data_IF_615999078999
#
_entry.id   IF_615999078999
#
_cell.length_a   1.000
_cell.length_b   1.000
_cell.length_c   1.000
_cell.angle_alpha   90.00
_cell.angle_beta   90.00
_cell.angle_gamma   90.00
#
_symmetry.space_group_name_H-M   'P 1'
#
loop_
_entity.id
_entity.type
_entity.pdbx_description
1 polymer ?
#
# COMPACT_ATOMS: atom_id res chain seq x y z
N UNK A 1 -5.32 -8.84 21.85
CA UNK A 1 -6.66 -9.45 21.14
C UNK A 1 -6.34 -10.95 21.54
N UNK A 2 -7.83 -11.25 21.47
CA UNK A 2 -7.88 -12.84 21.81
C UNK A 2 -7.87 -13.52 20.92
N UNK A 3 -7.17 -14.55 21.17
CA UNK A 3 -6.48 -15.73 20.15
C UNK A 3 -7.54 -16.74 19.61
N UNK A 4 -8.98 -16.22 19.54
CA UNK A 4 -9.83 -17.34 18.92
C UNK A 4 -10.48 -17.45 17.89
N UNK A 5 -11.68 -18.39 17.51
CA UNK A 5 -11.57 -18.79 16.47
C UNK A 5 -12.07 -17.73 15.37
N UNK A 6 -12.21 -16.69 15.72
CA UNK A 6 -12.53 -15.31 14.81
C UNK A 6 -11.21 -14.96 14.34
N UNK A 7 -10.09 -15.13 15.08
CA UNK A 7 -8.17 -15.00 14.09
C UNK A 7 -8.35 -16.05 13.63
N UNK A 8 -8.34 -17.16 13.63
CA UNK A 8 -7.92 -18.73 12.91
C UNK A 8 -8.61 -18.14 11.93
N UNK A 9 -9.62 -17.62 11.50
CA UNK A 9 -10.71 -17.51 10.26
C UNK A 9 -9.90 -16.25 9.58
N UNK A 10 -9.59 -15.37 10.74
CA UNK A 10 -9.67 -14.12 9.74
C UNK A 10 -7.86 -14.28 8.58
N UNK A 11 -6.56 -15.44 9.68
CA UNK A 11 -5.61 -15.31 8.99
C UNK A 11 -5.63 -16.42 7.96
N UNK A 12 -6.76 -17.42 8.10
CA UNK A 12 -7.23 -18.19 6.66
C UNK A 12 -7.16 -17.58 5.83
N UNK A 13 -7.83 -16.46 5.56
CA UNK A 13 -7.87 -15.61 4.18
C UNK A 13 -6.87 -15.10 3.88
N UNK A 14 -6.06 -14.67 4.61
CA UNK A 14 -4.98 -13.59 4.46
C UNK A 14 -4.01 -14.84 3.97
N UNK A 15 -3.58 -16.08 4.23
CA UNK A 15 -2.79 -17.06 3.93
C UNK A 15 -2.23 -17.25 2.58
N UNK A 16 -2.54 -17.05 1.53
CA UNK A 16 -2.30 -17.13 0.56
C UNK A 16 -2.08 -16.04 -0.79
N UNK A 17 -2.34 -14.66 0.43
CA UNK A 17 -2.06 -13.18 -0.26
C UNK A 17 -1.00 -13.19 -0.19
N UNK A 18 0.28 -13.65 0.62
CA UNK A 18 1.68 -13.80 0.97
C UNK A 18 2.32 -15.20 -0.08
N UNK A 19 1.38 -15.94 -0.61
CA UNK A 19 2.02 -17.01 -1.30
C UNK A 19 3.16 -16.43 -2.60
N UNK A 20 3.97 -17.34 -3.08
CA UNK A 20 4.62 -16.49 -4.14
C UNK A 20 4.23 -16.67 -5.45
N UNK A 21 3.18 -17.64 -5.82
CA UNK A 21 2.91 -17.77 -6.51
C UNK A 21 1.51 -16.60 -7.04
N UNK A 22 0.61 -16.10 -5.94
CA UNK A 22 0.24 -14.68 -5.67
C UNK A 22 0.98 -13.49 -5.85
N UNK A 23 2.16 -13.68 -5.75
CA UNK A 23 3.12 -12.72 -5.46
C UNK A 23 3.56 -12.54 -6.83
N UNK A 24 3.59 -13.55 -7.85
CA UNK A 24 4.54 -13.41 -8.81
C UNK A 24 3.55 -12.84 -9.73
N UNK A 25 1.85 -13.83 -9.55
CA UNK A 25 0.92 -14.00 -11.01
C UNK A 25 0.45 -12.27 -10.60
N UNK A 26 -0.08 -11.88 -9.58
CA UNK A 26 -0.82 -10.45 -9.29
C UNK A 26 -0.54 -9.41 -8.96
N UNK A 27 0.48 -9.55 -7.76
CA UNK A 27 1.27 -8.37 -7.05
C UNK A 27 2.69 -7.73 -7.70
N UNK A 28 2.98 -8.88 -8.42
CA UNK A 28 4.07 -8.24 -9.17
C UNK A 28 4.04 -7.54 -10.39
N UNK A 29 3.02 -7.89 -11.22
CA UNK A 29 2.81 -6.85 -12.09
C UNK A 29 2.31 -5.91 -12.23
N UNK A 30 1.46 -5.71 -10.62
CA UNK A 30 0.69 -4.21 -10.17
C UNK A 30 1.88 -3.85 -9.69
N UNK A 31 2.89 -4.09 -9.10
CA UNK A 31 4.09 -3.05 -8.71
C UNK A 31 4.58 -2.59 -9.59
N UNK A 32 4.84 -3.28 -10.86
CA UNK A 32 5.94 -3.24 -12.20
C UNK A 32 4.70 -1.83 -12.50
N UNK A 33 3.57 -2.20 -12.72
CA UNK A 33 3.11 -1.19 -13.84
C UNK A 33 2.81 -0.07 -12.71
N UNK A 34 2.79 -0.16 -12.02
CA UNK A 34 2.49 1.34 -10.95
C UNK A 34 4.14 1.82 -10.75
N UNK A 35 5.27 1.42 -10.56
CA UNK A 35 6.21 2.21 -11.44
C UNK A 35 6.87 2.38 -12.75
N UNK A 36 6.49 1.58 -13.36
CA UNK A 36 6.60 2.37 -15.01
C UNK A 36 5.75 4.18 -14.74
N UNK A 37 4.65 4.22 -14.18
CA UNK A 37 3.73 5.13 -14.20
C UNK A 37 4.50 6.41 -13.22
N UNK A 38 5.41 6.17 -12.44
CA UNK A 38 5.82 7.01 -11.58
C UNK A 38 7.17 7.18 -12.08
N UNK A 39 8.03 6.05 -13.02
CA UNK A 39 9.22 6.79 -13.56
C UNK A 39 8.86 7.44 -14.88
N UNK A 40 7.33 7.65 -15.58
CA UNK A 40 7.05 8.07 -16.20
C UNK A 40 6.26 9.46 -16.41
N UNK A 41 5.86 10.04 -14.63
CA UNK A 41 5.81 10.99 -14.23
C UNK A 41 6.86 12.12 -13.89
N UNK A 42 8.14 11.23 -13.50
CA UNK A 42 9.09 11.47 -13.37
C UNK A 42 10.00 12.37 -14.24
N UNK A 43 10.17 11.70 -15.74
CA UNK A 43 10.63 11.82 -16.63
C UNK A 43 9.91 12.68 -17.25
N UNK A 44 8.73 12.88 -17.35
CA UNK A 44 7.62 13.88 -17.96
C UNK A 44 8.07 14.95 -16.99
N UNK A 45 8.12 15.27 -15.70
CA UNK A 45 8.78 16.18 -14.80
C UNK A 45 10.25 16.81 -15.07
N UNK A 46 10.87 15.90 -15.19
CA UNK A 46 12.70 16.11 -15.34
C UNK A 46 12.72 17.07 -17.15
N UNK A 47 11.53 16.33 -18.24
CA UNK A 47 11.72 17.35 -19.30
C UNK A 47 11.38 18.31 -19.68
N UNK A 48 9.83 18.94 -18.16
CA UNK A 48 9.24 20.31 -18.19
C UNK A 48 10.67 20.72 -17.20
N UNK A 49 11.71 19.97 -16.89
CA UNK A 49 12.80 21.17 -15.71
C UNK A 49 14.08 21.12 -15.87
N UNK A 50 14.58 21.57 -16.80
CA UNK A 50 15.72 21.53 -17.81
C UNK A 50 16.96 21.74 -16.32
N UNK A 51 16.89 21.95 -14.78
CA UNK A 51 17.42 21.53 -13.70
C UNK A 51 16.77 20.80 -13.48
N UNK A 52 17.20 19.89 -12.41
CA UNK A 52 16.15 18.62 -11.50
C UNK A 52 14.98 19.46 -11.07
N UNK A 53 14.02 18.00 -10.79
CA UNK A 53 13.02 18.34 -9.92
C UNK A 53 12.92 18.62 -8.79
N UNK A 54 13.90 18.48 -8.40
CA UNK A 54 14.18 18.75 -7.19
C UNK A 54 15.05 20.50 -6.84
N UNK A 55 15.63 20.76 -8.00
CA UNK A 55 15.56 22.16 -8.30
C UNK A 55 15.02 23.27 -8.07
N UNK A 56 13.91 23.09 -8.67
CA UNK A 56 12.52 23.90 -8.43
C UNK A 56 11.60 23.89 -7.56
N UNK A 57 11.45 22.53 -7.09
CA UNK A 57 11.31 22.78 -5.45
C UNK A 57 12.25 23.46 -4.26
N UNK A 58 13.52 23.35 -4.78
CA UNK A 58 14.43 24.40 -4.12
C UNK A 58 14.42 25.78 -3.61
N UNK A 59 14.20 25.98 -5.37
CA UNK A 59 13.83 27.38 -5.27
C UNK A 59 12.44 27.65 -5.16
N UNK A 60 11.27 27.25 -5.37
CA UNK A 60 10.39 27.26 -4.88
C UNK A 60 9.97 27.34 -3.30
N UNK A 61 11.35 26.68 -2.91
CA UNK A 61 11.08 26.64 -1.26
C UNK A 61 11.80 27.97 -0.76
N UNK A 62 12.96 28.60 -1.89
CA UNK A 62 13.15 29.78 -1.42
C UNK A 62 12.34 30.92 -1.96
N UNK A 63 11.63 30.93 -2.80
CA UNK A 63 10.65 31.76 -3.32
C UNK A 63 9.06 31.98 -2.42
N UNK A 64 8.83 30.56 -1.47
CA UNK A 64 7.76 30.88 -0.31
C UNK A 64 7.99 31.54 0.47
N UNK A 65 6.71 32.46 0.45
CA UNK A 65 6.52 33.50 1.07
C UNK A 65 6.64 32.73 3.23
N UNK A 66 7.67 32.95 3.29
CA UNK A 66 7.75 32.62 5.11
C UNK A 66 6.70 32.60 6.11
N UNK A 67 6.04 33.69 5.80
CA UNK A 67 4.71 33.72 6.52
C UNK A 67 3.48 32.76 5.83
N UNK A 68 3.21 32.60 5.14
CA UNK A 68 2.64 31.46 4.95
C UNK A 68 2.82 29.72 5.30
N UNK A 69 4.61 29.52 5.54
CA UNK A 69 4.70 28.19 6.35
C UNK A 69 4.11 28.04 8.16
N UNK A 70 3.30 27.43 7.93
CA UNK A 70 2.72 26.60 9.30
C UNK A 70 4.25 26.06 9.93
N UNK A 71 5.18 26.68 11.19
CA UNK A 71 6.07 26.11 11.82
C UNK A 71 5.53 25.05 12.39
N UNK A 72 5.97 24.54 12.29
CA UNK A 72 5.06 23.04 13.50
C UNK A 72 5.57 23.11 15.11
N UNK A 73 5.23 22.48 16.37
CA UNK A 73 5.58 22.46 17.44
C UNK A 73 6.84 22.89 17.41
N UNK A 74 8.02 22.05 16.98
CA UNK A 74 9.19 21.37 16.77
C UNK A 74 10.09 22.33 15.74
N UNK A 75 9.89 23.20 15.23
CA UNK A 75 10.81 23.90 13.76
C UNK A 75 10.62 22.99 12.91
N UNK A 76 9.51 22.33 12.74
CA UNK A 76 9.37 21.35 11.00
C UNK A 76 8.44 21.99 10.25
N UNK A 77 8.79 22.56 9.13
CA UNK A 77 8.06 23.05 8.03
C UNK A 77 7.30 22.15 7.52
N UNK A 78 5.81 22.69 7.15
CA UNK A 78 4.88 22.10 6.87
C UNK A 78 4.67 22.26 5.59
N UNK A 79 5.00 21.60 4.87
CA UNK A 79 4.80 22.22 2.98
C UNK A 79 2.73 21.26 2.97
N UNK A 80 2.36 22.45 2.11
CA UNK A 80 0.79 22.10 1.22
C UNK A 80 1.36 20.75 0.63
N UNK A 81 0.23 19.93 0.26
CA UNK A 81 0.00 18.44 -0.06
C UNK A 81 -0.77 18.85 -0.83
N UNK A 82 -1.07 18.52 -2.35
CA UNK A 82 -2.07 18.23 -2.87
C UNK A 82 -3.32 17.67 -2.51
N UNK A 83 -4.42 17.62 -2.62
CA UNK A 83 -5.35 16.81 -1.75
C UNK A 83 -5.52 15.42 -2.19
N UNK A 84 -5.08 14.31 -1.54
CA UNK A 84 -4.93 12.80 -1.70
C UNK A 84 -5.89 12.96 -2.32
N UNK A 85 -6.27 11.37 -3.26
CA UNK A 85 -7.49 11.05 -3.35
C UNK A 85 -8.64 10.56 -2.17
N UNK A 86 -9.56 10.99 -2.06
CA UNK A 86 -10.57 10.40 -0.41
C UNK A 86 -10.45 9.50 -0.01
N UNK A 87 -10.08 8.51 -0.41
CA UNK A 87 -9.96 7.01 -0.33
C UNK A 87 -8.48 7.18 0.30
N UNK A 88 -7.42 7.76 -0.37
CA UNK A 88 -6.28 7.43 0.67
C UNK A 88 -6.19 8.25 1.68
N UNK A 89 -6.92 10.09 1.76
CA UNK A 89 -6.58 10.26 2.74
C UNK A 89 -7.28 9.66 4.03
N UNK A 90 -8.76 9.06 3.76
CA UNK A 90 -9.82 8.29 4.73
C UNK A 90 -8.71 7.11 5.11
N UNK A 91 -8.00 6.74 4.77
CA UNK A 91 -7.06 5.64 4.98
C UNK A 91 -5.65 5.84 5.43
N UNK A 92 -5.40 6.82 5.38
CA UNK A 92 -3.84 7.37 6.10
C UNK A 92 -4.13 8.08 7.32
N UNK A 93 -5.82 8.64 7.58
CA UNK A 93 -6.29 9.10 8.88
C UNK A 93 -6.88 8.16 9.74
N UNK A 94 -7.24 6.98 9.07
CA UNK A 94 -7.54 6.10 9.63
C UNK A 94 -6.63 5.12 10.55
N UNK A 95 -5.69 4.95 10.06
CA UNK A 95 -4.35 4.59 10.15
C UNK A 95 -3.78 5.57 11.30
N UNK A 96 -3.77 6.57 11.41
CA UNK A 96 -2.92 7.65 12.37
C UNK A 96 -3.75 7.73 13.53
N UNK A 97 -5.00 7.88 13.00
CA UNK A 97 -6.40 8.11 14.61
C UNK A 97 -6.32 6.76 15.18
N UNK A 98 -6.18 4.91 14.70
CA UNK A 98 -6.19 4.16 15.04
C UNK A 98 -4.96 4.09 16.20
N UNK A 99 -3.74 4.49 15.86
CA UNK A 99 -2.35 4.90 16.34
C UNK A 99 -2.69 5.28 18.06
N UNK A 100 -3.39 6.29 17.67
CA UNK A 100 -3.91 7.52 18.52
C UNK A 100 -4.62 6.96 20.02
N UNK A 101 -5.57 6.41 19.33
CA UNK A 101 -6.53 5.28 19.88
C UNK A 101 -5.77 3.89 21.13
N UNK A 102 -4.90 4.01 20.27
CA UNK A 102 -4.15 2.73 21.20
C UNK A 102 -3.07 2.84 21.75
N UNK A 103 -1.99 4.75 22.17
CA UNK A 103 -1.64 5.32 22.47
C UNK A 103 -2.19 5.90 23.66
N UNK A 104 -3.50 5.83 23.50
CA UNK A 104 -4.21 6.57 24.62
C UNK A 104 -4.14 5.72 25.90
N UNK A 105 -4.00 6.68 27.04
CA UNK A 105 -4.40 6.22 28.36
C UNK A 105 -5.74 5.84 28.90
N UNK A 106 -6.46 5.40 27.63
CA UNK A 106 -7.68 5.13 28.29
C UNK A 106 -8.16 3.44 27.66
N UNK A 107 -9.12 2.45 28.59
CA UNK A 107 -8.82 1.43 27.98
C UNK A 107 -9.46 0.98 27.01
N UNK A 108 -8.91 0.57 25.73
CA UNK A 108 -8.91 0.34 24.07
C UNK A 108 -10.41 -0.41 23.78
N UNK A 109 -11.20 -0.78 24.33
CA UNK A 109 -12.19 -1.29 24.30
C UNK A 109 -13.54 0.31 24.42
N UNK A 110 -13.48 0.84 25.55
CA UNK A 110 -13.89 2.02 25.64
C UNK A 110 -14.17 2.97 24.61
N UNK A 111 -12.49 3.61 24.17
CA UNK A 111 -12.19 4.45 23.19
C UNK A 111 -12.46 3.73 21.95
N UNK A 112 -12.29 2.70 21.29
CA UNK A 112 -12.71 2.22 20.21
C UNK A 112 -14.38 2.07 20.14
N UNK A 113 -15.19 1.93 21.40
CA UNK A 113 -16.60 2.18 21.36
C UNK A 113 -16.80 3.79 20.84
N UNK A 114 -16.28 4.49 21.51
CA UNK A 114 -16.65 5.85 21.77
C UNK A 114 -16.22 6.30 20.25
N UNK A 115 -15.05 6.13 19.76
CA UNK A 115 -14.97 6.72 17.96
C UNK A 115 -15.46 5.95 16.98
N UNK A 116 -16.14 4.54 17.09
CA UNK A 116 -16.94 3.94 16.01
C UNK A 116 -18.59 4.38 16.44
N UNK A 117 -19.01 5.04 17.48
CA UNK A 117 -20.63 5.07 17.65
C UNK A 117 -21.24 6.28 18.72
N UNK A 118 -20.00 7.09 19.28
CA UNK A 118 -20.31 8.39 20.01
C UNK A 118 -19.70 9.42 19.26
N UNK A 119 -18.60 9.17 18.91
CA UNK A 119 -18.06 10.52 18.50
C UNK A 119 -18.68 10.86 17.05
N UNK A 120 -19.08 11.93 16.26
CA UNK A 120 -19.72 12.15 14.89
C UNK A 120 -18.35 12.81 14.01
N UNK A 121 -17.30 12.62 14.92
CA UNK A 121 -15.94 13.01 13.98
C UNK A 121 -15.38 12.03 13.53
N UNK A 122 -14.74 11.03 14.23
CA UNK A 122 -14.76 9.68 14.24
C UNK A 122 -15.19 8.51 13.17
N UNK A 123 -16.77 8.94 13.72
CA UNK A 123 -17.80 7.75 13.16
C UNK A 123 -17.96 8.34 11.00
N UNK A 124 -17.75 9.20 11.13
CA UNK A 124 -17.74 9.43 8.94
C UNK A 124 -16.60 8.97 8.89
N UNK A 125 -15.52 8.53 9.40
CA UNK A 125 -14.04 7.81 8.75
C UNK A 125 -14.48 6.17 8.89
N UNK A 126 -15.03 5.54 9.81
CA UNK A 126 -15.48 4.42 9.85
C UNK A 126 -16.58 3.72 8.74
N UNK A 127 -17.77 4.52 8.74
CA UNK A 127 -18.68 4.45 7.74
C UNK A 127 -17.78 4.71 5.88
N UNK A 128 -17.15 5.75 6.22
CA UNK A 128 -16.83 5.59 4.94
C UNK A 128 -15.91 4.63 4.15
N UNK A 129 -14.50 3.87 5.59
CA UNK A 129 -14.09 2.85 5.46
C UNK A 129 -15.10 1.72 4.64
N UNK A 130 -15.59 1.32 5.89
CA UNK A 130 -16.99 0.26 6.29
C UNK A 130 -17.71 0.49 4.10
N UNK A 131 -17.66 1.58 3.88
CA UNK A 131 -18.61 1.31 2.79
C UNK A 131 -17.65 1.33 1.47
N UNK A 132 -16.53 1.50 1.58
CA UNK A 132 -15.88 1.24 0.49
C UNK A 132 -15.38 -0.13 0.51
N UNK A 133 -14.93 -0.70 1.32
CA UNK A 133 -14.48 -2.36 1.67
C UNK A 133 -15.66 -2.80 1.18
N UNK A 134 -17.01 -2.59 1.97
CA UNK A 134 -18.14 -3.45 1.24
C UNK A 134 -18.46 -3.49 0.25
N UNK A 135 -18.70 -2.60 -0.19
CA UNK A 135 -18.62 -2.09 -2.18
C UNK A 135 -17.41 -3.39 -3.21
N UNK A 136 -16.25 -3.20 -2.75
CA UNK A 136 -15.47 -3.72 -2.64
C UNK A 136 -15.17 -5.46 -2.56
N UNK A 137 -15.89 -5.81 -1.76
CA UNK A 137 -16.37 -7.39 -1.48
C UNK A 137 -17.35 -7.84 -2.20
N UNK A 138 -18.76 -6.67 -2.38
CA UNK A 138 -19.57 -6.75 -3.65
C UNK A 138 -19.63 -7.09 -4.66
N UNK A 139 -18.25 -6.24 -5.34
CA UNK A 139 -17.66 -6.48 -6.64
C UNK A 139 -16.65 -8.01 -6.69
N UNK A 140 -16.22 -8.11 -5.99
CA UNK A 140 -15.60 -9.59 -5.46
C UNK A 140 -16.27 -11.24 -5.70
N UNK A 141 -17.63 -10.57 -4.83
CA UNK A 141 -18.45 -11.84 -5.00
C UNK A 141 -19.27 -11.56 -6.07
N UNK A 142 -19.31 -10.74 -6.94
CA UNK A 142 -19.82 -10.32 -8.48
C UNK A 142 -19.11 -11.27 -9.46
N UNK A 143 -17.55 -10.72 -9.14
CA UNK A 143 -16.97 -11.71 -9.95
C UNK A 143 -16.48 -12.94 -9.90
N UNK A 144 -16.69 -13.38 -8.69
CA UNK A 144 -16.48 -14.73 -8.45
C UNK A 144 -17.41 -15.63 -8.64
N UNK A 145 -19.17 -14.76 -8.48
CA UNK A 145 -19.98 -15.57 -9.38
C UNK A 145 -20.03 -15.91 -11.08
N UNK A 146 -19.45 -14.94 -11.74
CA UNK A 146 -18.93 -14.82 -12.88
C UNK A 146 -17.85 -16.02 -13.12
N UNK A 147 -17.40 -16.23 -12.72
CA UNK A 147 -15.91 -17.71 -12.73
C UNK A 147 -14.80 -16.59 -13.32
N UNK A 148 -14.71 -15.14 -13.22
CA UNK A 148 -13.64 -14.61 -12.80
C UNK A 148 -12.38 -14.69 -12.42
N UNK A 149 -11.46 -14.46 -12.97
CA UNK A 149 -10.23 -14.53 -12.12
C UNK A 149 -10.20 -13.75 -11.04
N UNK A 150 -9.06 -13.64 -10.14
CA UNK A 150 -9.19 -13.30 -8.84
C UNK A 150 -7.96 -12.23 -8.94
N UNK A 151 -8.26 -10.73 -9.07
CA UNK A 151 -7.34 -10.18 -9.69
C UNK A 151 -6.81 -9.12 -8.21
N UNK A 152 -7.75 -8.88 -7.13
CA UNK A 152 -7.19 -8.03 -6.10
C UNK A 152 -7.11 -8.95 -4.77
N UNK A 153 -6.72 -8.75 -3.96
CA UNK A 153 -6.38 -9.72 -2.15
C UNK A 153 -7.97 -9.69 -1.50
N UNK A 154 -8.72 -8.52 -1.81
CA UNK A 154 -10.22 -8.96 -1.63
C UNK A 154 -10.77 -10.02 -2.51
N UNK A 155 -10.50 -10.41 -3.97
CA UNK A 155 -11.22 -11.44 -4.42
C UNK A 155 -10.76 -12.88 -3.81
N UNK A 156 -9.22 -12.68 -3.46
CA UNK A 156 -8.88 -13.88 -3.21
C UNK A 156 -9.70 -14.31 -1.70
N UNK A 157 -10.02 -13.30 -0.42
CA UNK A 157 -10.28 -13.10 0.47
C UNK A 157 -11.82 -13.75 0.29
N UNK A 158 -12.40 -13.56 -0.48
CA UNK A 158 -13.54 -13.76 -0.58
C UNK A 158 -13.65 -14.97 -1.10
N UNK A 159 -12.73 -15.37 -2.59
CA UNK A 159 -12.58 -17.04 -2.96
C UNK A 159 -12.23 -18.39 -1.88
N UNK A 160 -11.45 -17.60 -0.65
CA UNK A 160 -10.95 -18.52 0.16
C UNK A 160 -12.35 -18.75 1.42
N UNK A 161 -13.01 -17.73 1.19
CA UNK A 161 -13.87 -17.99 2.21
C UNK A 161 -15.08 -19.02 1.85
N UNK A 162 -15.58 -18.30 0.78
CA UNK A 162 -16.90 -19.43 -0.06
C UNK A 162 -15.70 -21.08 0.22
N UNK A 163 -14.54 -21.01 -0.60
CA UNK A 163 -13.94 -22.65 -0.41
C UNK A 163 -13.92 -23.13 0.51
N UNK A 164 -13.99 -22.55 2.04
CA UNK A 164 -13.88 -22.88 3.42
C UNK A 164 -14.89 -23.28 3.75
N UNK A 165 -15.82 -22.06 3.58
CA UNK A 165 -17.44 -22.42 3.82
C UNK A 165 -18.14 -23.86 3.60
N UNK A 166 -17.88 -24.02 1.96
CA UNK A 166 -18.50 -25.34 1.02
C UNK A 166 -17.73 -26.88 1.79
N UNK A 167 -16.70 -26.42 2.30
CA UNK A 167 -15.74 -27.91 2.35
C UNK A 167 -16.51 -27.99 3.65
N UNK A 168 -16.71 -27.13 4.74
CA UNK A 168 -17.59 -27.44 6.19
C UNK A 168 -18.86 -27.18 5.67
N UNK A 169 -19.62 -26.83 5.16
CA UNK A 169 -21.10 -27.75 4.79
C UNK A 169 -21.40 -25.81 5.58
N UNK A 170 -21.10 -24.75 5.96
CA UNK A 170 -21.87 -23.80 6.75
C UNK A 170 -21.84 -22.84 5.50
N UNK A 171 -22.83 -21.69 5.98
CA UNK A 171 -23.01 -20.37 4.93
C UNK A 171 -21.24 -20.20 5.07
N UNK A 172 -21.24 -18.61 4.21
CA UNK A 172 -20.01 -17.75 4.19
C UNK A 172 -20.38 -16.66 5.73
N UNK A 173 -19.17 -15.79 5.78
CA UNK A 173 -19.02 -14.52 6.21
C UNK A 173 -18.91 -13.88 5.92
N UNK A 174 -19.32 -13.50 4.27
CA UNK A 174 -18.57 -12.05 3.09
C UNK A 174 -19.56 -11.55 3.47
N UNK A 175 -18.75 -10.41 3.64
CA UNK A 175 -19.66 -8.78 4.04
C UNK A 175 -19.53 -8.69 5.38
N UNK A 176 -19.05 -9.40 6.74
CA UNK A 176 -19.69 -9.50 8.04
C UNK A 176 -18.24 -8.68 8.62
N UNK A 177 -18.50 -7.59 9.43
CA UNK A 177 -17.60 -6.88 9.94
C UNK A 177 -16.32 -7.49 10.37
N UNK A 178 -15.66 -8.47 10.50
CA UNK A 178 -14.74 -9.06 10.94
C UNK A 178 -13.93 -9.02 9.30
N UNK A 179 -14.71 -9.51 8.22
CA UNK A 179 -14.24 -9.65 6.89
C UNK A 179 -13.51 -7.80 6.60
N UNK A 180 -14.49 -7.10 6.61
CA UNK A 180 -14.10 -5.91 6.06
C UNK A 180 -13.07 -5.40 7.18
N UNK A 181 -12.57 -5.10 8.34
CA UNK A 181 -11.89 -4.87 9.37
C UNK A 181 -10.61 -5.83 8.93
N UNK A 182 -10.75 -6.75 8.65
CA UNK A 182 -9.40 -7.63 8.16
C UNK A 182 -8.43 -7.03 7.02
N UNK A 183 -9.45 -6.64 5.82
CA UNK A 183 -9.18 -6.50 4.84
C UNK A 183 -9.01 -5.15 5.12
N UNK A 184 -9.45 -3.90 5.80
CA UNK A 184 -8.84 -2.88 5.77
C UNK A 184 -7.44 -2.85 6.65
N UNK A 185 -7.18 -3.96 7.81
CA UNK A 185 -6.15 -3.97 8.38
C UNK A 185 -4.53 -4.36 7.35
N UNK A 186 -5.11 -5.15 6.64
CA UNK A 186 -4.10 -5.30 5.45
C UNK A 186 -3.77 -4.70 4.75
N UNK A 187 -4.71 -3.86 4.01
CA UNK A 187 -4.19 -2.34 3.29
C UNK A 187 -3.34 -1.66 3.92
N UNK A 188 -4.26 -1.10 4.79
CA UNK A 188 -3.22 -0.13 6.20
C UNK A 188 -1.90 -0.74 6.10
N UNK A 189 -1.77 -1.91 6.33
CA UNK A 189 -0.76 -2.63 6.64
C UNK A 189 0.76 -2.46 5.62
N UNK A 190 -0.19 -2.55 4.06
CA UNK A 190 0.99 -2.96 3.27
C UNK A 190 1.00 -1.25 2.75
N UNK A 191 0.55 -0.37 2.97
CA UNK A 191 1.06 0.79 2.08
C UNK A 191 1.66 1.94 3.26
N UNK A 192 1.97 1.39 4.50
CA UNK A 192 2.53 2.49 4.93
C UNK A 192 3.87 1.77 5.41
N UNK A 193 3.77 0.57 5.47
CA UNK A 193 5.42 -0.26 5.54
C UNK A 193 6.26 0.02 4.25
N UNK A 194 5.39 -0.52 2.81
CA UNK A 194 5.96 -0.41 1.85
C UNK A 194 6.68 1.25 1.76
N UNK A 195 5.62 1.86 1.58
CA UNK A 195 6.00 3.42 1.09
C UNK A 195 7.29 4.12 1.81
N UNK A 196 7.23 3.47 3.41
CA UNK A 196 8.25 4.09 3.87
C UNK A 196 9.64 3.48 3.75
N UNK A 197 9.92 1.85 3.62
CA UNK A 197 10.57 1.22 3.22
C UNK A 197 11.26 1.86 1.57
N UNK A 198 10.56 2.12 0.75
CA UNK A 198 10.76 2.75 -0.32
C UNK A 198 11.69 3.78 -0.46
N UNK A 199 10.95 4.87 0.57
CA UNK A 199 12.03 6.10 0.58
C UNK A 199 13.27 6.06 1.25
N UNK A 200 13.03 5.07 2.31
CA UNK A 200 14.50 4.97 2.73
C UNK A 200 15.43 4.24 1.94
N UNK A 201 15.18 3.06 0.54
CA UNK A 201 15.95 2.40 -0.06
C UNK A 201 16.33 3.77 -0.97
N UNK A 202 15.20 4.26 -1.98
CA UNK A 202 15.81 5.71 -2.44
C UNK A 202 17.02 6.58 -1.97
N UNK A 203 16.69 7.11 -0.31
CA UNK A 203 17.52 7.71 0.23
C UNK A 203 18.59 7.15 -0.12
N UNK A 204 19.07 5.81 0.68
CA UNK A 204 20.35 5.10 0.85
C UNK A 204 21.35 4.97 -0.94
N UNK A 205 20.09 5.02 -1.73
CA UNK A 205 20.60 4.74 -2.85
C UNK A 205 21.09 6.01 -3.75
N UNK A 206 20.66 6.99 -3.05
CA UNK A 206 21.18 8.72 -3.76
C UNK A 206 22.45 9.08 -2.78
N UNK A 207 22.59 8.21 -1.69
CA UNK A 207 23.87 8.72 -1.00
C UNK A 207 25.02 7.93 -0.82
N UNK A 208 24.49 7.03 -1.55
CA UNK A 208 25.43 5.85 -1.70
C UNK A 208 25.80 5.50 -3.37
N UNK A 209 26.54 6.44 -4.29
CA UNK A 209 26.55 6.25 -5.30
C UNK A 209 27.61 4.78 -5.92
N UNK A 210 28.09 4.20 -5.15
CA UNK A 210 28.83 3.20 -5.58
C UNK A 210 27.78 1.95 -5.36
N UNK A 211 27.24 1.82 -4.49
CA UNK A 211 26.04 1.23 -4.40
C UNK A 211 25.27 0.67 -5.28
N UNK A 212 24.90 2.09 -5.53
CA UNK A 212 23.76 2.44 -6.39
C UNK A 212 24.67 1.50 -7.84
N UNK A 213 25.55 2.66 -8.30
CA UNK A 213 26.32 1.52 -9.90
C UNK A 213 25.92 0.45 -9.57
N UNK A 214 26.69 -0.45 -8.68
CA UNK A 214 26.71 -1.76 -8.44
C UNK A 214 25.74 -2.48 -8.60
N UNK A 215 24.81 -2.27 -8.05
CA UNK A 215 23.11 -2.30 -7.87
C UNK A 215 22.88 -2.44 -9.42
N UNK A 216 22.65 -1.67 -10.05
CA UNK A 216 22.68 -0.80 -11.60
C UNK A 216 23.18 -1.71 -12.58
N UNK A 217 24.71 -1.96 -12.18
CA UNK A 217 25.22 -3.06 -13.27
C UNK A 217 24.94 -4.42 -13.35
N UNK A 218 24.51 -4.86 -12.37
CA UNK A 218 23.91 -6.02 -11.64
C UNK A 218 22.40 -6.77 -12.63
N UNK A 219 21.61 -5.30 -12.25
CA UNK A 219 20.68 -5.20 -12.96
C UNK A 219 20.64 -5.25 -14.22
N UNK A 220 21.19 -4.70 -15.27
CA UNK A 220 21.55 -4.52 -16.63
C UNK A 220 21.88 -5.73 -16.72
N UNK A 221 22.77 -6.44 -16.39
CA UNK A 221 23.76 -8.04 -16.43
C UNK A 221 22.52 -8.92 -16.57
N UNK A 222 21.62 -8.62 -15.89
CA UNK A 222 20.44 -9.60 -15.24
C UNK A 222 19.73 -9.58 -16.17
N UNK A 223 19.05 -8.48 -16.84
CA UNK A 223 17.95 -7.75 -17.88
C UNK A 223 18.65 -7.60 -18.97
N UNK A 224 19.74 -8.47 -19.40
CA UNK A 224 20.62 -7.89 -20.40
C UNK A 224 19.84 -7.82 -21.76
N UNK A 225 18.89 -8.50 -22.02
CA UNK A 225 17.80 -8.32 -23.15
C UNK A 225 16.64 -7.24 -22.73
N UNK A 226 16.32 -7.03 -22.14
CA UNK A 226 15.51 -5.46 -22.25
C UNK A 226 17.11 -4.61 -22.40
N UNK A 227 18.38 -4.04 -21.76
CA UNK A 227 18.80 -3.47 -22.03
C UNK A 227 19.05 -3.08 -23.52
N UNK A 228 19.88 -4.57 -24.29
CA UNK A 228 19.75 -4.48 -25.86
C UNK A 228 18.54 -4.19 -26.70
N UNK A 229 17.24 -4.51 -26.21
CA UNK A 229 16.35 -3.75 -27.16
C UNK A 229 15.64 -2.07 -26.60
N UNK A 230 16.72 -1.63 -25.45
CA UNK A 230 16.94 -0.51 -25.09
C UNK A 230 15.39 -0.05 -24.91
N UNK A 231 14.73 -0.91 -23.83
CA UNK A 231 13.38 -0.76 -23.08
C UNK A 231 14.06 -1.30 -21.10
N UNK A 232 12.83 -0.54 -21.04
CA UNK A 232 12.53 -1.62 -19.32
C UNK A 232 12.03 -2.74 -19.33
N UNK A 233 12.82 -3.24 -18.22
CA UNK A 233 12.70 -4.95 -18.07
C UNK A 233 11.22 -5.11 -17.90
N UNK A 234 10.61 -6.21 -17.90
CA UNK A 234 9.32 -6.61 -17.77
C UNK A 234 9.35 -6.92 -16.26
N UNK A 235 8.10 -7.34 -15.94
CA UNK A 235 7.97 -7.34 -14.44
C UNK A 235 8.24 -9.06 -14.54
N UNK A 236 8.11 -10.15 -15.47
CA UNK A 236 8.33 -11.63 -15.26
C UNK A 236 9.75 -11.40 -15.56
N UNK A 237 10.56 -10.74 -16.42
CA UNK A 237 11.95 -10.40 -16.22
C UNK A 237 12.56 -10.03 -15.04
N UNK A 238 12.08 -9.64 -14.13
CA UNK A 238 12.35 -9.00 -12.80
C UNK A 238 12.47 -10.78 -11.94
N UNK A 239 10.90 -10.63 -11.62
CA UNK A 239 10.38 -11.74 -11.29
C UNK A 239 11.56 -12.77 -11.24
N UNK A 240 11.93 -13.32 -12.50
CA UNK A 240 12.33 -14.71 -12.84
C UNK A 240 14.07 -14.56 -12.83
N UNK A 241 14.51 -13.37 -12.37
CA UNK A 241 15.60 -13.10 -12.39
C UNK A 241 16.28 -13.31 -10.73
N UNK A 242 17.36 -14.19 -10.92
CA UNK A 242 18.16 -14.03 -9.34
C UNK A 242 19.26 -12.88 -9.11
N UNK A 243 19.47 -12.13 -7.95
CA UNK A 243 20.07 -10.83 -8.07
C UNK A 243 20.70 -11.33 -6.90
N UNK A 244 22.22 -12.07 -6.91
CA UNK A 244 22.79 -12.30 -5.89
C UNK A 244 23.09 -11.46 -4.39
N UNK A 245 23.51 -10.14 -5.33
CA UNK A 245 23.70 -8.64 -4.63
C UNK A 245 22.28 -8.24 -3.69
N UNK A 246 21.36 -8.77 -3.97
CA UNK A 246 20.20 -8.42 -3.09
C UNK A 246 19.14 -9.58 -2.25
N UNK A 247 19.57 -10.59 -2.88
CA UNK A 247 19.19 -12.08 -2.07
C UNK A 247 20.49 -12.55 -0.97
N UNK A 248 21.91 -11.66 -0.93
CA UNK A 248 22.61 -12.30 0.32
C UNK A 248 21.97 -11.43 1.56
N UNK A 249 20.69 -10.33 1.74
CA UNK A 249 20.94 -10.46 3.07
C UNK A 249 20.07 -10.50 4.05
#
# INVERSE_FOLDING_TARGET
>A
MRMGDGWRTSRGWLKDLLSPQYLHNSVGPSIHSSVLKLIEVWESKARITDESAMHRQVQYFGELDHSKIAVGTHNEVTFPRAPLHKFQECLHEVGDRMAAIYAGKWPPGLLSWWARYASPYYRKFFIAKDNFIRKHIDLAVQRSLNDEEAKTGIDHMVYQEQKVARKAGRHTVLGKQIMIDEACGNLIAGQSATGAALVWILKFLADYPAVQSKLRNELQTACAVAVQKNRLPTAAEIISTKLPYLDES
#
